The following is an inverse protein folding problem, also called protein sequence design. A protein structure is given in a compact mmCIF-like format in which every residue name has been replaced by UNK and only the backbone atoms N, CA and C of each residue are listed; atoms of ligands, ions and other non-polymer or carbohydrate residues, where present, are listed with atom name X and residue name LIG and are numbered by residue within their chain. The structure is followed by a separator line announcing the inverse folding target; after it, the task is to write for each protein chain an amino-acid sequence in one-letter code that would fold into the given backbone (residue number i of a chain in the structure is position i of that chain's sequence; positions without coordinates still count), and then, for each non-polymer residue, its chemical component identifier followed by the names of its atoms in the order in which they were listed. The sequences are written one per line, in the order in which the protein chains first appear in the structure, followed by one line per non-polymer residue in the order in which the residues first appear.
data_IF_666502395199
#
_entry.id   IF_666502395199
#
_cell.length_a   1.000
_cell.length_b   1.000
_cell.length_c   1.000
_cell.angle_alpha   90.00
_cell.angle_beta   90.00
_cell.angle_gamma   90.00
#
_symmetry.space_group_name_H-M   'P 1'
#
loop_
_entity.id
_entity.type
_entity.pdbx_description
1 polymer ?
#
# COMPACT_ATOMS: atom_id res chain seq x y z
N UNK A 1 54.83 -34.87 3.77
CA UNK A 1 53.71 -34.54 2.32
C UNK A 1 51.95 -33.90 3.35
N UNK A 2 52.53 -32.53 3.75
CA UNK A 2 51.50 -32.07 3.89
C UNK A 2 50.59 -31.46 2.59
N UNK A 3 49.42 -31.84 2.28
CA UNK A 3 48.14 -31.18 1.47
C UNK A 3 47.22 -30.05 2.03
N UNK A 4 47.78 -28.80 1.52
CA UNK A 4 46.94 -27.83 1.86
C UNK A 4 45.93 -28.00 0.77
N UNK A 5 44.34 -27.86 1.12
CA UNK A 5 43.22 -27.48 0.18
C UNK A 5 43.02 -26.67 0.88
N UNK A 6 43.15 -25.69 -0.49
CA UNK A 6 42.75 -24.09 -0.38
C UNK A 6 40.99 -24.33 -0.76
N UNK A 7 40.08 -24.10 -0.17
CA UNK A 7 38.75 -23.31 -0.47
C UNK A 7 38.57 -22.16 -1.15
N UNK A 8 38.83 -22.17 -2.48
CA UNK A 8 38.04 -20.69 -2.86
C UNK A 8 36.92 -20.46 -2.85
N UNK A 9 36.26 -19.72 -1.57
CA UNK A 9 35.11 -18.99 -1.36
C UNK A 9 34.98 -18.09 -3.10
N UNK A 10 34.22 -18.57 -3.77
CA UNK A 10 33.36 -17.87 -4.76
C UNK A 10 32.18 -17.08 -3.93
N UNK A 11 32.58 -15.78 -3.88
CA UNK A 11 31.98 -14.52 -3.51
C UNK A 11 30.61 -14.77 -5.28
N UNK A 12 29.68 -14.73 -5.16
CA UNK A 12 28.40 -14.25 -5.78
C UNK A 12 28.78 -12.79 -6.37
N UNK A 13 29.38 -12.06 -7.00
CA UNK A 13 29.08 -10.80 -7.65
C UNK A 13 27.51 -10.47 -7.91
N UNK A 14 26.86 -10.31 -7.12
CA UNK A 14 25.58 -9.45 -7.19
C UNK A 14 25.69 -9.07 -7.90
N UNK A 15 24.92 -8.73 -9.27
CA UNK A 15 25.17 -7.43 -10.63
C UNK A 15 24.29 -6.28 -9.67
N UNK A 16 25.01 -5.34 -9.37
CA UNK A 16 24.11 -4.09 -9.03
C UNK A 16 23.37 -3.95 -10.96
N UNK A 17 22.11 -4.13 -10.59
CA UNK A 17 21.16 -3.71 -11.96
C UNK A 17 20.66 -2.01 -11.59
N UNK A 18 22.02 -1.46 -12.80
CA UNK A 18 21.59 -0.55 -12.77
C UNK A 18 20.39 -0.02 -13.28
N UNK A 19 19.47 0.81 -12.22
CA UNK A 19 18.21 1.20 -12.90
C UNK A 19 17.64 2.17 -13.87
N UNK A 20 16.91 1.77 -14.96
CA UNK A 20 17.33 2.29 -16.49
C UNK A 20 15.71 2.63 -16.78
N UNK A 21 15.49 3.29 -17.38
CA UNK A 21 14.13 3.55 -18.28
C UNK A 21 14.21 2.17 -19.15
N UNK A 22 15.61 1.51 -19.82
CA UNK A 22 15.10 0.99 -20.47
C UNK A 22 15.01 -0.41 -20.13
N UNK A 23 14.73 -0.71 -18.71
CA UNK A 23 14.11 -2.04 -18.24
C UNK A 23 12.76 -1.75 -18.13
N UNK A 24 12.21 -0.89 -18.31
CA UNK A 24 10.57 -0.70 -18.67
C UNK A 24 10.22 -0.19 -19.85
N UNK A 25 10.84 -0.61 -20.93
CA UNK A 25 10.26 -0.31 -22.17
C UNK A 25 9.39 -1.09 -22.49
N UNK A 26 7.84 -1.08 -22.45
CA UNK A 26 6.69 -1.11 -22.73
C UNK A 26 6.45 -0.63 -23.63
N UNK A 27 5.92 -1.59 -24.65
CA UNK A 27 4.68 -1.31 -26.24
C UNK A 27 3.57 -1.11 -25.36
N UNK A 28 3.42 -0.08 -25.07
CA UNK A 28 1.98 0.86 -25.07
C UNK A 28 1.02 0.34 -26.40
N UNK A 29 1.46 0.17 -27.38
CA UNK A 29 0.38 -0.15 -28.55
C UNK A 29 0.11 -1.35 -28.66
N UNK A 30 0.42 -2.46 -28.26
CA UNK A 30 -0.12 -3.79 -28.09
C UNK A 30 0.10 -4.74 -26.71
N UNK A 31 -1.54 -5.11 -26.20
CA UNK A 31 -1.32 -5.52 -25.25
C UNK A 31 -1.03 -7.24 -25.26
N UNK A 32 0.28 -7.00 -24.84
CA UNK A 32 0.99 -8.46 -24.69
C UNK A 32 2.42 -7.61 -23.50
N UNK A 33 1.84 -8.36 -22.46
CA UNK A 33 3.31 -8.27 -21.08
C UNK A 33 3.77 -9.94 -21.06
N UNK A 34 4.81 -9.11 -21.20
CA UNK A 34 6.26 -10.06 -20.44
C UNK A 34 6.95 -9.71 -19.89
N UNK A 35 6.43 -9.41 -18.71
CA UNK A 35 8.06 -8.73 -17.85
C UNK A 35 9.42 -9.59 -17.51
N UNK A 36 10.29 -9.04 -17.47
CA UNK A 36 11.37 -10.41 -17.85
C UNK A 36 11.87 -10.61 -16.39
N UNK A 37 11.48 -10.70 -15.12
CA UNK A 37 12.01 -10.24 -13.80
C UNK A 37 11.15 -11.72 -12.52
N UNK A 38 9.73 -12.17 -13.45
CA UNK A 38 9.45 -12.88 -12.47
C UNK A 38 9.06 -14.26 -12.32
N UNK A 39 10.51 -15.00 -13.08
CA UNK A 39 10.77 -16.75 -12.96
C UNK A 39 11.86 -16.90 -12.11
N UNK A 40 11.98 -16.84 -11.10
CA UNK A 40 12.51 -17.66 -9.99
C UNK A 40 12.37 -17.93 -8.56
N UNK A 41 10.72 -17.49 -8.55
CA UNK A 41 10.50 -18.11 -6.96
C UNK A 41 8.99 -18.73 -7.15
N UNK A 42 9.10 -19.89 -7.96
CA UNK A 42 8.02 -20.75 -7.54
C UNK A 42 9.01 -22.13 -8.20
N UNK A 43 9.94 -22.90 -7.79
CA UNK A 43 9.62 -24.33 -7.29
C UNK A 43 9.84 -24.92 -5.96
N UNK A 44 9.23 -25.06 -5.52
CA UNK A 44 9.44 -25.61 -4.17
C UNK A 44 8.46 -26.88 -3.11
N UNK A 45 7.63 -27.79 -4.36
CA UNK A 45 6.80 -28.22 -3.62
C UNK A 45 7.71 -29.72 -3.51
N UNK A 46 7.72 -29.81 -1.90
CA UNK A 46 7.70 -31.19 -1.37
C UNK A 46 6.33 -31.77 -1.21
N UNK A 47 6.32 -33.49 -2.13
CA UNK A 47 4.97 -33.81 -1.93
C UNK A 47 5.30 -34.69 -0.21
N UNK A 48 3.77 -34.90 0.62
CA UNK A 48 3.61 -35.65 1.76
C UNK A 48 2.55 -35.72 1.41
N UNK A 49 2.75 -37.82 0.97
CA UNK A 49 1.44 -38.85 1.27
C UNK A 49 0.65 -38.73 2.09
N UNK A 50 -0.71 -39.30 1.72
CA UNK A 50 -1.45 -39.34 3.18
C UNK A 50 -1.24 -41.04 2.89
N UNK A 51 -1.74 -41.20 4.06
CA UNK A 51 -1.89 -42.60 4.16
C UNK A 51 -3.29 -42.68 4.98
N UNK A 52 -4.11 -43.55 4.51
CA UNK A 52 -5.54 -43.39 5.39
C UNK A 52 -5.40 -45.09 6.10
N UNK A 53 -6.27 -45.12 7.31
CA UNK A 53 -7.00 -46.69 7.77
C UNK A 53 -7.83 -46.15 8.71
N UNK A 54 -8.90 -46.83 8.69
CA UNK A 54 -9.99 -46.67 9.21
C UNK A 54 -10.44 -47.82 10.51
N UNK A 55 -10.98 -47.55 11.12
CA UNK A 55 -11.52 -48.85 12.09
C UNK A 55 -12.65 -47.72 13.08
N UNK A 56 -13.87 -48.31 13.75
CA UNK A 56 -14.78 -48.94 13.75
C UNK A 56 -15.08 -49.00 14.85
N UNK A 57 -16.43 -48.56 15.20
CA UNK A 57 -17.85 -48.96 15.91
C UNK A 57 -17.71 -49.01 17.36
N UNK A 58 -18.57 -48.37 18.19
CA UNK A 58 -19.96 -49.06 18.48
C UNK A 58 -19.50 -48.81 20.72
N UNK A 59 -21.19 -47.72 20.54
CA UNK A 59 -21.58 -48.90 21.69
C UNK A 59 -21.10 -47.93 23.24
N UNK A 60 -23.01 -47.23 23.46
CA UNK A 60 -22.72 -47.30 25.34
C UNK A 60 -23.69 -45.95 25.52
N UNK A 61 -25.08 -46.23 25.82
CA UNK A 61 -26.40 -45.67 26.53
C UNK A 61 -26.06 -44.95 28.08
N UNK A 62 -26.50 -43.67 28.42
CA UNK A 62 -26.73 -43.80 29.86
C UNK A 62 -27.55 -42.26 29.72
N UNK A 63 -28.58 -42.19 30.13
CA UNK A 63 -29.18 -41.06 30.71
C UNK A 63 -29.36 -40.25 32.14
N UNK A 64 -29.54 -39.41 32.48
CA UNK A 64 -30.62 -39.12 33.18
C UNK A 64 -30.13 -37.51 33.86
N UNK A 65 -31.99 -37.17 34.22
CA UNK A 65 -31.46 -36.09 34.44
C UNK A 65 -30.68 -35.17 36.02
N UNK A 66 -30.50 -34.11 36.32
CA UNK A 66 -30.90 -33.06 37.06
C UNK A 66 -31.34 -31.94 37.11
N UNK A 67 -32.41 -31.18 36.98
CA UNK A 67 -32.69 -29.60 37.47
C UNK A 67 -32.06 -28.84 38.91
N UNK A 68 -31.82 -27.78 38.32
CA UNK A 68 -31.81 -26.76 39.36
C UNK A 68 -30.49 -26.92 40.55
N UNK A 69 -30.03 -25.35 40.44
CA UNK A 69 -29.82 -24.67 41.34
C UNK A 69 -29.12 -23.68 41.17
N UNK A 70 -30.02 -22.30 41.15
CA UNK A 70 -29.58 -20.83 41.14
C UNK A 70 -28.12 -20.78 41.96
N UNK A 71 -27.33 -20.33 40.97
CA UNK A 71 -26.52 -18.85 41.10
C UNK A 71 -26.33 -17.76 41.04
N UNK A 72 -26.85 -16.99 41.24
CA UNK A 72 -26.34 -15.70 41.20
C UNK A 72 -25.19 -15.08 41.05
N UNK A 73 -24.04 -14.89 40.10
CA UNK A 73 -23.27 -14.21 40.54
C UNK A 73 -22.94 -13.48 39.89
N UNK A 74 -22.76 -11.65 39.94
CA UNK A 74 -23.03 -11.03 39.19
C UNK A 74 -21.41 -10.58 38.19
N UNK A 75 -22.10 -10.72 37.40
CA UNK A 75 -21.39 -9.94 36.31
C UNK A 75 -21.25 -9.03 35.98
N UNK A 76 -19.75 -8.26 37.04
CA UNK A 76 -19.11 -7.24 36.97
C UNK A 76 -19.32 -6.89 35.06
N UNK A 77 -19.79 -5.74 35.04
CA UNK A 77 -19.79 -5.57 33.48
C UNK A 77 -18.13 -5.63 33.15
N UNK A 78 -18.05 -6.01 31.74
CA UNK A 78 -16.50 -6.00 30.64
C UNK A 78 -17.56 -4.61 30.28
N UNK A 79 -16.67 -3.42 30.46
CA UNK A 79 -16.78 -2.04 29.82
C UNK A 79 -16.23 -2.40 28.65
N UNK A 80 -17.43 -2.21 27.37
CA UNK A 80 -17.07 -2.73 26.43
C UNK A 80 -16.29 -1.80 25.86
N UNK A 81 -15.37 -2.72 25.40
CA UNK A 81 -13.87 -2.39 24.58
C UNK A 81 -14.56 -1.86 22.98
N UNK A 82 -14.35 -0.44 22.80
CA UNK A 82 -14.62 0.30 21.87
C UNK A 82 -14.76 -0.48 20.70
N UNK A 83 -16.14 0.19 20.01
CA UNK A 83 -16.58 0.09 18.65
C UNK A 83 -15.28 0.59 17.86
N UNK A 84 -13.94 0.44 17.01
CA UNK A 84 -13.06 1.13 16.63
C UNK A 84 -13.90 1.04 15.26
N UNK A 85 -14.80 0.70 14.64
CA UNK A 85 -15.35 0.24 13.17
C UNK A 85 -16.82 0.52 13.18
N UNK A 86 -17.27 1.42 12.34
CA UNK A 86 -18.42 1.57 11.70
C UNK A 86 -18.64 1.38 10.79
N UNK A 87 -19.17 0.27 10.09
CA UNK A 87 -19.72 -0.67 9.11
C UNK A 87 -20.57 0.13 8.27
N UNK A 88 -20.82 0.81 8.20
CA UNK A 88 -22.14 2.10 7.39
C UNK A 88 -20.90 2.89 6.92
N UNK A 89 -20.35 3.57 7.24
CA UNK A 89 -19.32 4.80 7.33
C UNK A 89 -18.96 4.66 5.79
N UNK A 90 -18.86 5.51 4.65
CA UNK A 90 -18.38 5.80 3.77
C UNK A 90 -17.14 6.20 2.96
N UNK A 91 -16.32 7.00 4.16
CA UNK A 91 -14.57 7.23 3.87
C UNK A 91 -14.37 7.03 5.38
N UNK A 92 -13.01 6.66 4.92
CA UNK A 92 -11.92 6.26 6.17
C UNK A 92 -12.26 7.52 7.91
N UNK A 93 -12.51 8.58 7.42
CA UNK A 93 -13.03 9.17 8.87
C UNK A 93 -14.42 8.61 9.24
N UNK A 94 -15.43 8.32 8.60
CA UNK A 94 -16.35 7.95 8.79
C UNK A 94 -16.48 6.21 9.54
N UNK A 95 -15.65 5.34 8.70
CA UNK A 95 -15.81 3.78 9.10
C UNK A 95 -14.57 4.01 10.37
N UNK A 96 -13.84 4.39 10.38
CA UNK A 96 -12.69 4.27 11.38
C UNK A 96 -12.64 5.49 12.48
N UNK A 97 -13.29 5.37 13.77
CA UNK A 97 -13.38 6.30 14.89
C UNK A 97 -11.87 5.75 15.48
N UNK A 98 -11.66 7.04 16.36
CA UNK A 98 -10.44 6.80 17.08
C UNK A 98 -10.47 5.98 18.28
N UNK A 99 -9.54 5.91 18.78
CA UNK A 99 -9.65 5.34 20.22
C UNK A 99 -10.15 5.90 21.45
N UNK A 100 -10.72 5.49 22.35
CA UNK A 100 -11.38 6.06 23.71
C UNK A 100 -9.58 7.01 24.09
N UNK A 101 -10.35 8.34 24.27
CA UNK A 101 -9.39 8.87 25.11
C UNK A 101 -8.53 9.57 23.99
N UNK A 102 -8.27 9.44 22.16
CA UNK A 102 -7.74 9.74 21.23
C UNK A 102 -8.57 10.90 20.67
N UNK A 103 -8.33 12.03 20.14
CA UNK A 103 -8.78 12.49 19.20
C UNK A 103 -8.45 12.80 17.32
N UNK A 104 -8.82 13.03 16.78
CA UNK A 104 -8.09 12.93 15.48
C UNK A 104 -7.25 14.27 15.66
N UNK A 105 -6.37 14.36 14.87
CA UNK A 105 -5.27 15.45 14.38
C UNK A 105 -6.47 16.50 13.47
N UNK A 106 -5.94 17.60 13.75
CA UNK A 106 -6.98 18.19 13.44
C UNK A 106 -5.69 18.73 11.22
N UNK A 107 -6.36 18.82 10.85
CA UNK A 107 -6.03 19.15 8.93
C UNK A 107 -7.11 20.06 8.80
N UNK A 108 -6.29 21.21 8.06
CA UNK A 108 -6.73 22.28 7.09
C UNK A 108 -7.82 21.24 6.06
N UNK A 109 -9.15 21.55 6.07
CA UNK A 109 -9.96 21.01 5.09
C UNK A 109 -9.80 20.69 3.56
N UNK A 110 -9.09 22.00 3.23
CA UNK A 110 -8.66 22.00 1.78
C UNK A 110 -6.88 21.08 1.41
N UNK A 111 -6.71 21.16 2.48
CA UNK A 111 -5.00 20.23 2.52
C UNK A 111 -5.21 18.76 1.98
N UNK A 112 -4.10 18.04 1.24
CA UNK A 112 -3.91 16.69 1.17
C UNK A 112 -4.22 15.73 2.31
N UNK A 113 -3.78 16.05 3.30
CA UNK A 113 -4.39 15.07 4.43
C UNK A 113 -5.85 15.48 4.80
N UNK A 114 -6.43 16.15 4.64
CA UNK A 114 -7.96 16.36 4.56
C UNK A 114 -8.38 15.30 3.83
N UNK A 115 -7.80 15.79 2.15
CA UNK A 115 -8.72 14.87 1.08
C UNK A 115 -8.21 12.90 1.65
N UNK A 116 -7.28 13.00 2.10
CA UNK A 116 -6.77 11.21 2.32
C UNK A 116 -7.73 10.73 3.35
N UNK A 117 -8.14 11.41 4.52
CA UNK A 117 -9.34 11.29 5.35
C UNK A 117 -10.37 11.04 5.10
N UNK A 118 -10.97 11.65 3.91
CA UNK A 118 -12.07 11.61 3.05
C UNK A 118 -12.29 10.93 2.36
N UNK A 119 -11.46 9.89 1.72
CA UNK A 119 -11.21 9.43 0.75
C UNK A 119 -12.67 8.18 0.68
N UNK A 120 -13.19 7.77 -0.46
CA UNK A 120 -14.18 7.11 -0.52
C UNK A 120 -13.80 5.44 0.11
N UNK A 121 -14.67 4.82 0.46
CA UNK A 121 -14.48 3.19 0.96
C UNK A 121 -15.41 2.46 0.01
N UNK A 122 -15.14 1.59 -0.39
CA UNK A 122 -16.24 -0.08 -1.02
C UNK A 122 -16.86 -0.41 0.12
N UNK A 123 -18.13 -1.41 0.49
CA UNK A 123 -18.52 -1.65 1.54
C UNK A 123 -18.09 -1.96 2.49
N UNK A 124 -17.89 -2.38 3.81
CA UNK A 124 -17.39 -2.84 4.79
C UNK A 124 -17.48 -4.76 4.54
N UNK A 125 -16.36 -5.32 4.87
CA UNK A 125 -15.99 -6.71 4.20
C UNK A 125 -15.58 -7.20 2.65
N UNK A 126 -15.72 -5.93 1.94
CA UNK A 126 -15.01 -5.83 0.66
C UNK A 126 -13.95 -6.72 0.82
N UNK A 127 -13.50 -7.62 -0.31
CA UNK A 127 -12.52 -7.92 -0.93
C UNK A 127 -11.16 -6.97 -1.90
N UNK A 128 -10.28 -6.99 -1.13
CA UNK A 128 -9.12 -6.71 -2.51
C UNK A 128 -9.10 -7.39 -3.68
N UNK A 129 -9.55 -6.74 -5.03
CA UNK A 129 -9.00 -7.70 -6.16
C UNK A 129 -7.93 -6.90 -7.17
N UNK A 130 -7.41 -7.72 -7.41
CA UNK A 130 -6.59 -7.34 -8.29
C UNK A 130 -6.89 -6.70 -9.52
N UNK A 131 -6.11 -5.96 -10.39
CA UNK A 131 -7.00 -5.52 -12.18
C UNK A 131 -7.25 -6.78 -12.50
N UNK A 132 -6.91 -7.95 -12.73
CA UNK A 132 -7.70 -9.02 -13.63
C UNK A 132 -9.18 -9.55 -12.92
N UNK A 133 -9.25 -8.80 -11.76
CA UNK A 133 -10.97 -9.07 -11.03
C UNK A 133 -10.79 -10.28 -9.77
N UNK A 134 -9.44 -10.79 -10.16
CA UNK A 134 -9.13 -11.83 -8.97
C UNK A 134 -9.13 -11.47 -7.72
N UNK A 135 -10.37 -12.60 -6.86
CA UNK A 135 -9.91 -12.15 -5.00
C UNK A 135 -8.09 -12.17 -4.37
N UNK A 136 -8.27 -11.08 -3.93
CA UNK A 136 -6.42 -11.15 -3.20
C UNK A 136 -6.91 -11.99 -2.34
N UNK A 137 -5.80 -13.92 -2.54
CA UNK A 137 -6.04 -14.55 -1.24
C UNK A 137 -5.93 -13.99 0.16
N UNK A 138 -4.57 -13.42 0.75
CA UNK A 138 -4.04 -13.04 2.16
C UNK A 138 -4.97 -11.84 2.31
N UNK A 139 -5.23 -11.75 3.66
CA UNK A 139 -6.31 -10.99 4.31
C UNK A 139 -6.07 -10.27 4.74
N UNK A 140 -4.76 -9.25 4.30
CA UNK A 140 -4.22 -8.34 4.72
C UNK A 140 -4.58 -6.77 5.24
N UNK A 141 -6.09 -6.48 4.25
CA UNK A 141 -6.90 -5.11 4.50
C UNK A 141 -7.81 -5.27 5.54
N UNK A 142 -8.14 -4.11 6.10
CA UNK A 142 -8.80 -3.95 6.58
C UNK A 142 -10.53 -3.31 5.73
N UNK A 143 -10.44 -2.22 4.80
CA UNK A 143 -10.81 -1.58 3.93
C UNK A 143 -10.36 -1.61 2.60
N UNK A 144 -11.31 -1.41 1.52
CA UNK A 144 -10.72 -1.11 0.16
C UNK A 144 -11.19 0.48 -0.18
N UNK A 145 -10.67 1.03 -0.77
CA UNK A 145 -10.88 2.40 -1.18
C UNK A 145 -11.29 2.49 -2.69
N UNK A 146 -12.35 2.83 -2.86
CA UNK A 146 -13.36 3.06 -4.24
C UNK A 146 -12.71 4.11 -4.95
N UNK A 147 -11.59 3.52 -5.58
CA UNK A 147 -11.05 4.33 -6.71
C UNK A 147 -10.19 2.75 -7.53
N UNK A 148 -10.61 3.27 -8.84
CA UNK A 148 -9.82 2.19 -9.91
C UNK A 148 -8.76 1.99 -9.71
N UNK A 149 -8.74 0.33 -9.96
CA UNK A 149 -6.90 0.17 -10.14
C UNK A 149 -6.41 0.34 -11.54
N UNK A 150 -7.89 -0.07 -12.86
CA UNK A 150 -7.81 -0.01 -14.21
C UNK A 150 -7.80 -1.37 -13.99
N UNK A 151 -7.43 -1.87 -15.65
CA UNK A 151 -7.54 -3.11 -16.62
C UNK A 151 -5.98 -4.21 -16.44
N UNK A 152 -5.00 -3.18 -16.35
CA UNK A 152 -3.33 -3.38 -16.36
C UNK A 152 -2.84 -3.41 -15.33
N UNK A 153 -1.91 -4.31 -15.43
CA UNK A 153 -0.94 -4.86 -14.23
C UNK A 153 -0.13 -3.54 -14.04
N UNK A 154 -0.93 -2.41 -13.93
CA UNK A 154 -0.27 -1.00 -13.68
C UNK A 154 -1.00 -0.54 -12.48
N UNK A 155 -0.49 0.36 -11.58
CA UNK A 155 -1.03 1.24 -10.47
C UNK A 155 -0.60 0.51 -9.37
N UNK A 156 1.13 -0.20 -9.40
CA UNK A 156 1.51 -0.96 -8.40
C UNK A 156 2.40 -0.26 -6.99
N UNK A 157 2.24 -0.55 -6.49
CA UNK A 157 3.14 0.50 -4.75
C UNK A 157 2.98 1.69 -4.67
N UNK A 158 3.88 2.03 -5.21
CA UNK A 158 4.55 3.85 -5.27
C UNK A 158 3.41 4.21 -6.34
N UNK A 159 2.59 3.83 -7.39
CA UNK A 159 1.99 4.09 -7.78
C UNK A 159 0.33 4.96 -7.75
N UNK A 160 0.47 4.13 -6.47
CA UNK A 160 -1.01 4.00 -5.88
C UNK A 160 -1.11 5.88 -4.60
N UNK A 161 0.42 5.77 -4.63
CA UNK A 161 1.13 6.99 -3.75
C UNK A 161 0.74 8.57 -4.82
N UNK A 162 1.18 7.81 -6.06
CA UNK A 162 1.40 9.01 -7.15
C UNK A 162 -0.12 8.91 -7.65
N UNK A 163 -0.72 7.92 -7.73
CA UNK A 163 -1.78 8.27 -8.59
C UNK A 163 -3.09 9.36 -7.02
N UNK A 164 -3.06 8.71 -5.58
CA UNK A 164 -3.43 9.66 -4.51
C UNK A 164 -3.21 11.07 -4.62
N UNK A 165 -1.87 11.47 -4.74
CA UNK A 165 -1.50 12.46 -4.94
C UNK A 165 -1.74 13.56 -5.91
N UNK A 166 -1.80 12.84 -7.14
CA UNK A 166 -2.36 13.60 -8.90
C UNK A 166 -3.92 13.62 -8.81
N UNK A 167 -4.63 12.99 -8.35
CA UNK A 167 -5.95 12.91 -8.19
C UNK A 167 -6.41 14.23 -7.30
N UNK A 168 -5.49 14.08 -5.87
CA UNK A 168 -6.05 15.53 -5.01
C UNK A 168 -6.30 16.97 -6.00
N UNK A 169 -4.50 16.78 -6.48
CA UNK A 169 -4.12 17.99 -7.05
C UNK A 169 -5.09 18.59 -8.55
N UNK A 170 -5.30 17.19 -9.41
CA UNK A 170 -6.18 17.44 -10.58
C UNK A 170 -7.63 17.98 -10.16
N UNK A 171 -8.76 17.15 -8.79
CA UNK A 171 -9.59 17.67 -8.31
C UNK A 171 -9.67 19.05 -8.02
N UNK A 172 -8.47 19.51 -7.56
CA UNK A 172 -8.65 20.96 -6.90
C UNK A 172 -7.77 21.76 -8.17
N UNK A 173 -7.43 21.37 -9.25
CA UNK A 173 -7.16 22.13 -10.92
C UNK A 173 -5.62 22.76 -10.89
N UNK A 174 -4.85 22.42 -9.56
CA UNK A 174 -3.84 22.54 -9.20
C UNK A 174 -2.48 22.11 -10.46
N UNK A 175 -2.38 22.02 -11.41
CA UNK A 175 -2.37 20.82 -12.90
C UNK A 175 -0.35 21.58 -13.11
N UNK A 176 -0.42 22.41 -12.45
CA UNK A 176 1.40 23.21 -12.28
C UNK A 176 2.21 22.09 -11.11
N UNK A 177 1.07 22.26 -10.12
CA UNK A 177 1.94 20.88 -9.34
C UNK A 177 2.00 19.67 -10.17
N UNK A 178 1.45 19.07 -10.99
CA UNK A 178 1.15 17.72 -11.36
C UNK A 178 2.39 17.15 -11.49
N UNK A 179 3.19 16.49 -11.00
CA UNK A 179 4.78 16.01 -11.81
C UNK A 179 5.23 14.90 -11.36
N UNK A 180 6.13 14.31 -11.98
CA UNK A 180 7.10 12.99 -11.11
C UNK A 180 8.04 13.14 -11.86
N UNK A 181 9.15 12.31 -11.38
CA UNK A 181 10.68 11.93 -11.93
C UNK A 181 10.02 10.31 -11.96
N UNK A 182 10.77 10.33 -13.59
CA UNK A 182 11.27 8.95 -14.11
C UNK A 182 12.38 8.28 -13.46
N UNK A 183 12.22 7.34 -13.67
CA UNK A 183 13.96 6.38 -12.87
C UNK A 183 14.97 7.47 -13.81
N UNK A 184 14.77 7.29 -14.96
CA UNK A 184 15.75 8.23 -16.08
C UNK A 184 15.96 10.07 -15.37
N UNK A 185 15.57 10.03 -14.20
CA UNK A 185 15.33 11.56 -13.98
C UNK A 185 14.23 12.66 -14.69
N UNK A 186 13.96 12.34 -15.74
CA UNK A 186 13.10 13.11 -16.64
C UNK A 186 11.96 13.67 -15.98
N UNK A 187 11.90 14.85 -15.95
CA UNK A 187 10.40 15.54 -15.23
C UNK A 187 9.00 15.45 -16.16
N UNK A 188 8.49 14.53 -15.62
CA UNK A 188 6.86 14.40 -16.88
C UNK A 188 5.96 15.20 -15.41
N UNK A 189 6.18 16.98 -16.09
CA UNK A 189 4.64 17.54 -15.75
C UNK A 189 4.02 17.54 -16.60
N UNK A 190 2.49 17.54 -15.92
CA UNK A 190 1.19 17.67 -16.40
C UNK A 190 0.77 19.05 -16.93
N UNK A 191 1.57 20.05 -16.91
CA UNK A 191 0.88 20.71 -17.23
C UNK A 191 1.60 20.95 -18.86
N UNK A 192 2.75 20.14 -19.04
CA UNK A 192 2.89 20.50 -20.81
C UNK A 192 2.63 19.21 -21.30
N UNK A 193 2.02 17.99 -20.22
CA UNK A 193 1.09 17.08 -21.29
C UNK A 193 -0.33 17.48 -21.68
N UNK A 194 -0.90 18.17 -21.05
CA UNK A 194 -2.21 19.34 -21.28
C UNK A 194 -2.03 20.21 -22.55
N UNK A 195 -0.82 20.55 -22.82
CA UNK A 195 -0.86 21.49 -23.98
C UNK A 195 -0.55 20.41 -25.26
N UNK A 196 -0.87 19.20 -25.10
CA UNK A 196 -1.06 18.34 -26.09
C UNK A 196 0.75 17.36 -26.67
N UNK A 197 1.23 17.56 -25.60
CA UNK A 197 2.84 16.59 -25.86
C UNK A 197 2.78 15.09 -25.33
N UNK A 198 3.45 14.65 -25.54
CA UNK A 198 3.23 13.27 -25.14
C UNK A 198 4.78 12.61 -25.05
N UNK A 199 5.44 11.92 -24.21
CA UNK A 199 6.58 11.56 -23.63
C UNK A 199 6.85 10.73 -24.63
N UNK A 200 8.09 10.37 -25.19
CA UNK A 200 8.89 9.16 -25.53
C UNK A 200 10.22 8.94 -24.69
N UNK A 201 10.09 7.70 -24.62
CA UNK A 201 11.06 6.75 -24.02
C UNK A 201 11.68 5.97 -24.68
N UNK A 202 13.04 6.52 -25.09
CA UNK A 202 14.10 5.48 -26.01
C UNK A 202 15.46 5.21 -25.21
N UNK A 203 15.43 3.90 -24.65
CA UNK A 203 16.66 3.39 -23.61
C UNK A 203 16.56 4.37 -22.53
N UNK A 204 17.68 5.17 -22.08
CA UNK A 204 17.53 6.27 -20.57
C UNK A 204 16.81 7.27 -21.02
N UNK A 205 16.75 7.63 -22.07
CA UNK A 205 16.45 8.90 -22.85
C UNK A 205 15.01 9.17 -22.70
N UNK A 206 14.23 9.98 -21.82
CA UNK A 206 12.85 10.80 -21.89
C UNK A 206 12.44 12.10 -22.63
N UNK A 207 11.51 12.53 -23.66
CA UNK A 207 11.67 13.80 -24.27
C UNK A 207 10.39 13.77 -24.60
N UNK A 208 9.55 15.39 -24.65
CA UNK A 208 8.27 16.05 -25.28
C UNK A 208 7.93 15.64 -26.98
N UNK A 209 7.15 15.35 -26.86
CA UNK A 209 7.02 15.07 -28.79
C UNK A 209 5.48 16.10 -28.71
N UNK A 210 5.17 16.71 -29.80
CA UNK A 210 3.58 17.39 -29.57
C UNK A 210 3.09 16.31 -30.95
N UNK A 211 1.85 15.71 -30.26
CA UNK A 211 1.22 14.89 -30.61
C UNK A 211 -0.20 15.29 -31.04
N UNK A 212 -0.99 15.91 -30.04
CA UNK A 212 -2.67 16.12 -30.15
C UNK A 212 -2.45 17.41 -29.46
N UNK A 213 -3.77 18.06 -29.87
CA UNK A 213 -4.01 19.41 -28.98
C UNK A 213 -4.36 19.30 -27.63
N UNK A 214 -4.56 19.93 -27.32
CA UNK A 214 -4.57 20.51 -25.48
C UNK A 214 -5.95 19.94 -25.44
N UNK A 215 -6.17 19.23 -24.31
CA UNK A 215 -6.71 18.50 -23.21
C UNK A 215 -6.16 18.26 -21.75
N UNK A 216 -7.25 18.41 -20.95
CA UNK A 216 -7.24 18.66 -19.58
C UNK A 216 -8.38 17.65 -19.16
N UNK A 217 -9.01 16.86 -19.79
CA UNK A 217 -9.67 16.23 -19.60
C UNK A 217 -9.09 14.90 -18.69
N UNK A 218 -9.91 14.32 -18.01
CA UNK A 218 -9.54 13.41 -17.29
C UNK A 218 -9.43 11.60 -17.77
N UNK A 219 -9.74 11.56 -19.11
CA UNK A 219 -9.10 10.51 -20.11
C UNK A 219 -7.74 10.76 -20.02
N UNK A 220 -7.35 12.33 -20.59
CA UNK A 220 -6.28 12.25 -21.05
C UNK A 220 -5.35 12.23 -19.36
N UNK A 221 -5.29 12.86 -18.74
CA UNK A 221 -5.19 13.08 -17.31
C UNK A 221 -5.23 11.42 -16.66
N UNK A 222 -5.07 10.21 -17.05
CA UNK A 222 -5.41 8.88 -17.14
C UNK A 222 -4.31 8.64 -18.13
N UNK A 223 -4.40 8.68 -18.95
CA UNK A 223 -2.96 8.12 -20.03
C UNK A 223 -1.94 8.99 -19.42
N UNK A 224 -1.85 10.10 -18.33
CA UNK A 224 -0.50 10.68 -18.30
C UNK A 224 -0.24 9.83 -17.14
N UNK A 225 -0.77 9.39 -16.25
CA UNK A 225 -0.93 8.63 -15.03
C UNK A 225 -0.13 7.33 -15.63
N UNK A 226 -0.82 6.60 -16.44
CA UNK A 226 -0.37 5.07 -17.32
C UNK A 226 1.40 5.60 -17.09
N UNK A 227 1.61 6.49 -18.39
CA UNK A 227 3.04 6.88 -18.33
C UNK A 227 3.69 7.05 -17.39
N UNK A 228 3.50 7.73 -15.98
CA UNK A 228 4.16 8.22 -15.28
C UNK A 228 3.85 6.56 -14.49
N UNK A 229 3.17 5.87 -13.97
CA UNK A 229 3.59 4.50 -13.73
C UNK A 229 4.00 3.48 -14.38
N UNK A 230 4.57 4.16 -16.04
CA UNK A 230 5.34 3.19 -16.51
C UNK A 230 7.05 2.99 -16.52
N UNK A 231 7.46 4.30 -15.71
CA UNK A 231 8.62 4.73 -15.77
C UNK A 231 8.58 5.46 -14.27
N UNK A 232 7.97 6.00 -13.55
CA UNK A 232 8.44 6.40 -12.19
C UNK A 232 8.45 4.88 -10.83
N UNK A 233 8.67 4.99 -9.89
CA UNK A 233 8.19 3.87 -8.76
C UNK A 233 8.97 4.59 -7.91
N UNK A 234 9.11 3.54 -6.62
CA UNK A 234 9.38 3.57 -5.46
C UNK A 234 11.24 4.21 -5.47
N UNK A 235 12.16 4.05 -6.64
CA UNK A 235 13.26 4.75 -6.80
C UNK A 235 13.83 5.81 -6.83
N UNK A 236 12.24 6.24 -7.77
CA UNK A 236 12.51 8.10 -8.48
C UNK A 236 11.60 8.92 -7.56
N UNK A 237 10.53 8.42 -6.70
CA UNK A 237 9.78 8.61 -5.74
C UNK A 237 10.97 8.97 -4.16
N UNK A 238 11.84 8.37 -3.97
CA UNK A 238 12.79 8.12 -2.82
C UNK A 238 13.50 9.21 -3.19
N UNK A 239 14.14 9.63 -4.41
CA UNK A 239 15.02 10.66 -4.88
C UNK A 239 14.08 11.97 -5.08
N UNK A 240 12.88 12.37 -5.31
CA UNK A 240 12.52 13.27 -5.58
C UNK A 240 11.74 13.87 -4.37
N UNK A 241 11.14 13.18 -3.02
CA UNK A 241 10.57 13.55 -2.24
C UNK A 241 11.79 13.87 -0.68
N UNK A 242 11.08 14.52 0.39
CA UNK A 242 12.34 14.99 1.42
C UNK A 242 11.87 13.89 2.66
N UNK A 243 13.03 13.66 3.30
CA UNK A 243 12.74 12.92 4.07
C UNK A 243 12.26 13.82 5.32
N UNK A 244 11.40 12.92 6.15
CA UNK A 244 10.57 13.29 7.32
C UNK A 244 10.93 12.48 8.64
N UNK A 245 11.69 13.79 9.93
CA UNK A 245 11.49 12.79 11.27
C UNK A 245 10.29 12.83 11.64
N UNK A 246 10.23 11.54 12.26
CA UNK A 246 9.30 10.36 12.89
C UNK A 246 8.58 11.36 13.32
N UNK A 247 9.03 12.24 14.69
CA UNK A 247 8.23 13.00 15.20
C UNK A 247 7.21 14.35 14.77
N UNK A 248 7.94 14.91 13.04
CA UNK A 248 7.28 15.56 12.30
C UNK A 248 6.01 15.18 11.13
N UNK A 249 5.55 13.91 11.79
CA UNK A 249 4.82 12.78 10.54
C UNK A 249 3.25 13.25 10.66
N UNK A 250 2.82 13.85 9.42
CA UNK A 250 1.55 14.01 9.08
C UNK A 250 1.26 13.48 8.32
N UNK A 251 -0.18 13.09 8.16
CA UNK A 251 -1.11 12.73 7.29
C UNK A 251 -0.54 13.06 5.64
N UNK A 252 -0.31 12.39 4.96
CA UNK A 252 -0.09 12.40 3.27
C UNK A 252 1.42 12.01 3.32
N UNK A 253 2.28 11.56 4.40
CA UNK A 253 3.17 11.15 4.58
C UNK A 253 3.65 9.71 4.03
N UNK A 254 4.82 9.16 3.66
CA UNK A 254 5.04 8.07 3.13
C UNK A 254 5.93 7.17 3.97
N UNK A 255 5.98 6.08 3.98
CA UNK A 255 7.10 5.18 4.39
C UNK A 255 7.27 4.35 3.51
N UNK A 256 8.81 5.01 2.39
CA UNK A 256 9.55 4.43 1.40
C UNK A 256 10.40 3.76 1.28
N UNK A 257 10.70 2.59 0.96
CA UNK A 257 12.38 2.38 0.44
C UNK A 257 12.58 1.99 -1.00
N UNK A 258 13.08 3.05 -1.76
CA UNK A 258 13.49 2.59 -2.91
C UNK A 258 14.38 1.43 -3.97
N UNK A 259 15.34 1.01 -2.71
CA UNK A 259 16.13 0.22 -3.35
C UNK A 259 15.03 -0.95 -3.65
N UNK A 260 16.07 -2.05 -4.94
CA UNK A 260 15.09 -3.25 -5.34
C UNK A 260 15.18 -4.37 -3.84
N UNK A 261 14.41 -4.83 -3.93
CA UNK A 261 12.81 -4.95 -3.44
C UNK A 261 12.31 -3.46 -2.95
N UNK A 262 11.77 -2.80 -3.64
CA UNK A 262 10.82 -1.33 -3.10
C UNK A 262 9.92 -1.59 -2.44
N UNK A 263 9.27 -0.88 -1.48
CA UNK A 263 7.68 -0.73 -1.28
C UNK A 263 7.67 0.92 -0.52
N UNK A 264 6.29 0.98 -0.69
CA UNK A 264 5.77 2.08 0.11
C UNK A 264 4.27 2.15 0.46
N UNK A 265 3.98 2.32 1.54
CA UNK A 265 2.58 2.84 2.21
C UNK A 265 2.78 4.59 2.63
N UNK A 266 1.44 4.74 2.32
CA UNK A 266 1.03 6.33 2.83
C UNK A 266 0.16 6.29 4.12
N UNK A 267 0.40 7.48 4.75
CA UNK A 267 -0.27 7.78 5.59
C UNK A 267 -1.89 8.35 5.58
N UNK A 268 -2.44 8.00 6.24
CA UNK A 268 -4.25 8.31 5.45
C UNK A 268 -4.96 9.23 6.70
N UNK A 269 -4.69 8.47 8.06
CA UNK A 269 -5.62 9.84 8.92
C UNK A 269 -4.27 9.08 10.14
N UNK A 270 -4.47 10.28 11.42
CA UNK A 270 -3.98 10.50 12.38
C UNK A 270 -4.76 11.03 13.46
N UNK A 271 -4.80 10.48 14.22
CA UNK A 271 -5.21 11.00 16.25
C UNK A 271 -4.38 10.71 17.14
N UNK A 272 -4.26 11.50 18.44
CA UNK A 272 -3.64 11.86 19.45
C UNK A 272 -4.42 12.07 20.67
N UNK A 273 -3.94 11.02 21.63
CA UNK A 273 -4.02 11.18 22.71
C UNK A 273 -3.87 12.33 23.82
N UNK A 274 -4.82 13.24 24.21
CA UNK A 274 -4.42 14.66 24.60
C UNK A 274 -3.76 14.83 25.73
N UNK A 275 -3.92 13.57 26.48
CA UNK A 275 -3.22 14.09 27.60
C UNK A 275 -1.66 12.89 27.93
N UNK A 276 -1.48 11.89 27.22
CA UNK A 276 -0.03 11.24 26.90
C UNK A 276 0.60 12.06 25.79
N UNK A 277 -0.03 12.26 24.71
CA UNK A 277 0.56 12.91 23.26
C UNK A 277 0.74 11.81 22.44
N UNK A 278 0.38 10.65 22.72
CA UNK A 278 0.64 9.51 22.25
C UNK A 278 0.02 9.60 20.89
N UNK A 279 0.70 9.17 19.57
CA UNK A 279 -0.09 9.43 18.14
C UNK A 279 -0.60 7.96 17.69
N UNK A 280 -1.34 8.00 17.32
CA UNK A 280 -2.11 6.70 16.28
C UNK A 280 -1.39 7.21 14.82
N UNK A 281 -1.64 6.24 13.93
CA UNK A 281 -1.93 6.17 12.27
C UNK A 281 -2.69 5.38 11.47
N UNK A 282 -3.27 5.90 10.45
CA UNK A 282 -3.63 4.77 9.24
C UNK A 282 -2.53 4.95 8.15
N UNK A 283 -2.74 3.45 7.89
CA UNK A 283 -1.92 3.81 6.60
C UNK A 283 -2.65 2.39 5.64
N UNK A 284 -2.42 3.06 4.30
CA UNK A 284 -3.03 2.44 2.96
C UNK A 284 -1.87 1.74 2.31
N UNK A 285 -1.86 1.28 0.94
CA UNK A 285 -1.23 0.93 0.47
C UNK A 285 -1.95 0.43 -0.75
N UNK A 286 -1.08 0.00 -2.22
CA UNK A 286 -1.56 -1.18 -3.36
C UNK A 286 -0.20 -1.82 -3.03
N UNK A 287 0.12 -3.06 -3.84
CA UNK A 287 1.12 -4.15 -3.65
C UNK A 287 1.12 -4.95 -4.90
N UNK A 288 2.29 -5.69 -4.86
CA UNK A 288 2.15 -6.10 -6.50
C UNK A 288 1.91 -8.05 -6.41
N UNK A 289 1.11 -8.08 -7.37
CA UNK A 289 0.53 -7.63 -8.83
C UNK A 289 -0.24 -5.80 -8.26
N UNK A 290 -0.78 -5.45 -9.35
CA UNK A 290 -1.78 -4.15 -9.35
C UNK A 290 -3.21 -4.41 -9.00
N UNK A 291 -3.13 -3.86 -7.47
CA UNK A 291 -4.38 -4.54 -6.51
C UNK A 291 -5.21 -3.12 -6.54
N UNK A 292 -6.70 -3.28 -6.25
CA UNK A 292 -7.20 -2.07 -5.17
C UNK A 292 -6.24 -1.70 -3.76
N UNK A 293 -6.59 -0.04 -4.23
CA UNK A 293 -5.81 0.36 -3.01
C UNK A 293 -6.55 0.57 -1.58
N UNK A 294 -5.80 0.16 -0.63
CA UNK A 294 -6.57 -0.83 0.58
C UNK A 294 -5.87 -0.01 1.89
N UNK A 295 -6.51 0.15 3.26
CA UNK A 295 -6.47 0.43 4.07
C UNK A 295 -5.77 -1.03 5.06
N UNK A 296 -4.73 -0.89 5.77
CA UNK A 296 -3.98 -2.40 6.08
C UNK A 296 -4.30 -2.36 7.68
N UNK A 297 -4.35 -3.97 7.83
CA UNK A 297 -4.74 -4.18 9.02
C UNK A 297 -3.40 -3.99 10.07
N UNK A 298 -3.64 -3.48 11.21
CA UNK A 298 -2.69 -3.78 12.82
C UNK A 298 -2.14 -5.21 13.06
N UNK A 299 -1.32 -6.33 12.38
CA UNK A 299 -1.64 -7.34 13.11
C UNK A 299 -0.80 -7.88 14.19
N UNK A 300 0.14 -6.66 14.74
CA UNK A 300 0.75 -6.25 15.91
C UNK A 300 -0.26 -6.09 16.98
N UNK A 301 -0.77 -5.27 16.65
CA UNK A 301 -2.34 -4.90 17.85
C UNK A 301 -3.61 -5.10 17.14
N UNK A 302 -4.55 -6.28 17.55
CA UNK A 302 -5.64 -6.00 16.61
C UNK A 302 -6.51 -5.20 17.91
N UNK A 303 -6.12 -4.49 19.05
CA UNK A 303 -7.32 -4.06 19.75
C UNK A 303 -7.08 -2.82 19.30
N UNK A 304 -6.08 -2.19 18.61
CA UNK A 304 -6.08 -0.93 18.24
C UNK A 304 -6.58 -0.70 16.37
N UNK A 305 -6.40 -1.92 15.73
CA UNK A 305 -6.53 -2.31 14.41
C UNK A 305 -7.93 -1.58 13.83
N UNK A 306 -7.31 -0.62 12.57
CA UNK A 306 -6.73 -0.59 11.56
C UNK A 306 -5.68 0.91 12.21
N UNK A 307 -5.63 1.19 13.59
CA UNK A 307 -4.21 2.17 13.73
C UNK A 307 -3.07 1.15 14.19
N UNK A 308 -1.91 2.38 13.60
CA UNK A 308 -0.45 1.71 14.55
C UNK A 308 -0.34 2.62 15.53
N UNK A 309 0.17 2.39 16.40
CA UNK A 309 1.43 3.51 17.30
C UNK A 309 2.28 4.21 16.71
N UNK A 310 2.65 5.34 17.14
CA UNK A 310 3.60 6.23 16.46
C UNK A 310 5.27 5.18 17.21
N UNK A 311 5.10 4.92 17.95
CA UNK A 311 5.89 4.07 19.13
C UNK A 311 6.36 2.41 18.80
N UNK A 312 6.39 2.32 17.44
CA UNK A 312 6.49 0.84 17.04
C UNK A 312 7.91 0.50 17.04
N UNK A 313 8.98 1.27 17.93
CA UNK A 313 10.48 0.76 18.22
C UNK A 313 11.33 0.96 16.83
N UNK A 314 11.99 -0.03 16.66
CA UNK A 314 13.26 -0.15 15.54
C UNK A 314 12.36 -0.15 14.35
N UNK A 315 11.17 -0.56 14.32
CA UNK A 315 10.04 -1.29 13.01
C UNK A 315 9.31 -1.24 12.97
N UNK A 316 8.40 -0.22 12.10
CA UNK A 316 7.31 -0.37 11.67
C UNK A 316 6.95 -1.79 11.22
N UNK A 317 6.30 -2.56 11.29
CA UNK A 317 5.64 -3.96 11.30
C UNK A 317 4.44 -3.95 10.31
N UNK A 318 4.47 -3.62 9.25
CA UNK A 318 2.87 -3.97 7.98
C UNK A 318 3.11 -4.90 7.80
N UNK A 319 1.54 -5.91 7.26
CA UNK A 319 1.60 -7.19 7.39
C UNK A 319 2.02 -7.87 6.08
N UNK A 320 2.69 -6.97 5.08
CA UNK A 320 3.42 -7.47 3.62
C UNK A 320 4.92 -6.60 3.61
N UNK A 321 5.37 -5.90 4.28
CA UNK A 321 6.84 -5.02 5.08
C UNK A 321 7.11 -4.81 5.97
N UNK A 322 8.21 -4.51 6.32
CA UNK A 322 8.78 -3.03 7.32
C UNK A 322 9.98 -2.34 7.50
N UNK A 323 9.93 -1.25 8.13
CA UNK A 323 9.99 -0.23 7.56
C UNK A 323 11.06 0.55 8.88
N UNK A 324 11.60 1.09 8.49
CA UNK A 324 12.48 1.91 9.36
C UNK A 324 12.11 3.30 9.87
N UNK A 325 12.50 3.97 10.90
CA UNK A 325 11.59 5.16 11.28
C UNK A 325 12.20 6.05 10.29
N UNK A 326 13.57 5.92 9.87
CA UNK A 326 13.93 7.28 8.98
C UNK A 326 13.58 6.43 7.45
N UNK A 327 12.81 5.85 6.88
CA UNK A 327 12.07 6.05 5.95
C UNK A 327 11.18 6.59 5.77
N UNK A 328 10.82 7.66 6.50
CA UNK A 328 9.53 8.56 6.00
C UNK A 328 9.66 9.74 5.29
N UNK A 329 8.94 9.77 4.13
CA UNK A 329 9.30 10.96 3.11
C UNK A 329 7.98 11.62 2.73
N UNK A 330 7.47 13.12 2.29
CA UNK A 330 7.28 13.73 1.67
C UNK A 330 7.29 14.22 0.95
N UNK A 331 5.81 14.70 -0.31
CA UNK A 331 6.15 15.23 -1.59
C UNK A 331 6.44 16.84 -0.76
N UNK A 332 7.23 17.35 -1.50
CA UNK A 332 7.52 19.29 -1.94
C UNK A 332 6.39 19.92 -2.37
N UNK A 333 5.88 20.77 -1.74
CA UNK A 333 4.69 21.43 -2.74
C UNK A 333 5.29 22.52 -3.23
#
# INVERSE_FOLDING_TARGET
MNRVVTISIIIPIILVLLSSCSLFEHDLGTGKLESKLGSELENGQGTVTRDNSGHGRDNGTHGSDNQDRDKDKEKGGDKEKGIIINPEGTTIEERFLPLPGFERIQVDENSFGAYLRNLPLKPDGTKVKYYNGKTKPHDVHQAVIDIDVGNRDLQQCADAVMRLRAEYLYGRKMYDKISFNFVCGFKADYATWMQGNRIVVKGNDAYWVKRTSYSDDYESFRQYLDMVFAYAGTESLEKEMKNVNLSDMQIGDIFLKGSLPGHCVIIVDMAENKETGEKLFMIAQSYMPAQDIHILKNNNDKSISPWYSLNFGEFLRTPEWEFTANQLYRFED
#
